data_IF_521603963697
#
_entry.id   IF_521603963697
#
_cell.length_a   1.000
_cell.length_b   1.000
_cell.length_c   1.000
_cell.angle_alpha   90.00
_cell.angle_beta   90.00
_cell.angle_gamma   90.00
#
_symmetry.space_group_name_H-M   'P 1'
#
loop_
_entity.id
_entity.type
_entity.pdbx_description
1 polymer ?
#
# COMPACT_ATOMS: atom_id res chain seq x y z
N UNK A 1 -24.55 29.82 -13.28
CA UNK A 1 -23.09 30.28 -12.58
C UNK A 1 -22.02 31.02 -13.34
N UNK A 2 -21.21 31.22 -13.27
CA UNK A 2 -20.89 32.22 -14.02
C UNK A 2 -19.23 32.70 -13.37
N UNK A 3 -18.17 32.10 -13.83
CA UNK A 3 -16.65 32.51 -13.02
C UNK A 3 -16.01 33.87 -14.11
N UNK A 4 -15.44 35.17 -13.26
CA UNK A 4 -15.06 35.81 -14.43
C UNK A 4 -13.51 36.11 -13.53
N UNK A 5 -12.20 36.25 -14.13
CA UNK A 5 -11.15 36.78 -13.58
C UNK A 5 -10.83 38.26 -14.28
N UNK A 6 -9.92 39.15 -13.35
CA UNK A 6 -9.46 39.80 -12.81
C UNK A 6 -8.37 39.97 -13.23
N UNK A 7 -8.02 39.48 -14.59
CA UNK A 7 -6.36 39.37 -14.97
C UNK A 7 -6.24 40.19 -16.14
N UNK A 8 -5.04 40.26 -16.82
CA UNK A 8 -5.04 40.94 -18.00
C UNK A 8 -5.38 40.17 -19.30
N UNK A 9 -5.53 38.91 -18.78
CA UNK A 9 -5.91 37.68 -19.61
C UNK A 9 -6.37 36.56 -18.91
N UNK A 10 -7.93 36.01 -19.18
CA UNK A 10 -8.58 35.91 -18.36
C UNK A 10 -8.61 34.42 -18.05
N UNK A 11 -7.54 33.92 -18.34
CA UNK A 11 -7.61 32.58 -18.26
C UNK A 11 -5.83 31.70 -17.80
N UNK A 12 -5.02 32.99 -18.10
CA UNK A 12 -3.52 32.91 -17.70
C UNK A 12 -3.13 34.29 -16.21
N UNK A 13 -2.82 33.20 -15.74
CA UNK A 13 -1.84 34.22 -14.43
C UNK A 13 -0.23 33.72 -14.90
N UNK A 14 0.71 34.51 -14.30
CA UNK A 14 1.85 34.64 -14.38
C UNK A 14 2.53 33.89 -12.95
N UNK A 15 3.43 33.23 -13.19
CA UNK A 15 4.33 33.07 -12.29
C UNK A 15 4.43 33.66 -11.17
N UNK A 16 4.14 34.00 -9.93
CA UNK A 16 4.37 34.82 -8.70
C UNK A 16 3.35 35.79 -8.64
N UNK A 17 2.23 35.97 -9.42
CA UNK A 17 1.08 37.24 -9.50
C UNK A 17 -0.04 36.20 -8.64
N UNK A 18 -0.88 36.91 -8.31
CA UNK A 18 -2.28 36.95 -7.83
C UNK A 18 -3.23 36.96 -8.83
N UNK A 19 -4.27 36.19 -8.62
CA UNK A 19 -5.60 36.46 -9.77
C UNK A 19 -6.55 36.49 -8.50
N UNK A 20 -7.67 37.46 -8.87
CA UNK A 20 -8.90 37.79 -8.31
C UNK A 20 -9.77 36.86 -9.51
N UNK A 21 -10.88 35.89 -8.61
CA UNK A 21 -11.37 35.40 -9.29
C UNK A 21 -13.33 36.26 -8.43
N UNK A 22 -14.27 36.26 -9.76
CA UNK A 22 -15.69 36.28 -8.75
C UNK A 22 -16.66 35.88 -9.88
N UNK A 23 -17.33 35.31 -8.78
CA UNK A 23 -18.80 34.19 -9.24
C UNK A 23 -20.02 35.33 -9.43
N UNK A 24 -20.38 34.84 -10.62
CA UNK A 24 -21.86 35.69 -10.88
C UNK A 24 -22.82 34.67 -10.65
N UNK A 25 -24.03 35.02 -9.93
CA UNK A 25 -25.61 33.90 -10.45
C UNK A 25 -26.00 34.67 -11.54
N UNK A 26 -26.70 33.77 -12.68
CA UNK A 26 -27.29 33.88 -13.73
C UNK A 26 -29.16 33.69 -13.42
N UNK A 27 -30.46 34.45 -14.16
CA UNK A 27 -29.92 35.79 -14.52
C UNK A 27 -29.49 37.06 -13.75
N UNK A 28 -29.05 38.02 -14.17
CA UNK A 28 -29.44 39.40 -13.01
C UNK A 28 -27.92 39.53 -12.68
N UNK A 29 -26.50 38.49 -12.64
CA UNK A 29 -25.58 39.07 -12.61
C UNK A 29 -24.70 39.47 -11.26
N UNK A 30 -25.92 38.88 -10.37
CA UNK A 30 -25.32 39.13 -8.69
C UNK A 30 -24.05 37.86 -7.90
N UNK A 31 -22.82 39.27 -7.90
CA UNK A 31 -21.60 38.89 -7.47
C UNK A 31 -22.55 37.97 -5.32
N UNK A 32 -21.52 36.53 -5.87
CA UNK A 32 -21.98 35.66 -4.89
C UNK A 32 -20.63 35.05 -3.97
N UNK A 33 -19.63 35.70 -4.79
CA UNK A 33 -17.97 34.92 -4.55
C UNK A 33 -17.95 34.70 -2.99
N UNK A 34 -18.52 35.56 -2.29
CA UNK A 34 -18.55 35.61 -0.95
C UNK A 34 -19.13 34.33 -0.02
N UNK A 35 -19.92 33.45 -0.77
CA UNK A 35 -21.43 32.93 -0.83
C UNK A 35 -20.32 31.33 -1.18
N UNK A 36 -20.00 31.56 -2.35
CA UNK A 36 -19.63 30.18 -3.14
C UNK A 36 -18.44 29.91 -2.33
N UNK A 37 -18.38 28.73 -2.55
CA UNK A 37 -17.06 27.59 -2.23
C UNK A 37 -16.09 28.08 -3.35
N UNK A 38 -14.80 27.88 -3.46
CA UNK A 38 -13.48 28.57 -4.97
C UNK A 38 -12.92 27.22 -4.44
N UNK A 39 -12.66 26.11 -4.88
CA UNK A 39 -11.41 25.01 -5.31
C UNK A 39 -10.64 24.95 -6.73
N UNK A 40 -9.64 24.72 -6.33
CA UNK A 40 -8.67 24.42 -7.13
C UNK A 40 -8.61 22.65 -7.47
N UNK A 41 -8.04 22.28 -9.00
CA UNK A 41 -7.93 20.67 -9.10
C UNK A 41 -6.80 20.35 -8.47
N UNK A 42 -5.49 21.57 -8.95
CA UNK A 42 -3.96 21.17 -8.52
C UNK A 42 -4.04 22.14 -7.46
N UNK A 43 -3.50 22.40 -6.33
CA UNK A 43 -2.77 22.74 -5.23
C UNK A 43 -1.33 23.37 -5.27
N UNK A 44 -0.69 22.71 -6.30
CA UNK A 44 0.68 23.18 -6.78
C UNK A 44 1.13 23.77 -7.89
N UNK A 45 0.16 23.92 -8.09
CA UNK A 45 -0.41 25.10 -9.61
C UNK A 45 -1.08 26.35 -8.79
N UNK A 46 -2.31 26.38 -8.33
CA UNK A 46 -2.87 27.12 -7.77
C UNK A 46 -3.01 27.29 -6.53
N UNK A 47 -3.01 28.26 -5.07
CA UNK A 47 -4.06 28.02 -4.03
C UNK A 47 -4.95 28.88 -4.25
N UNK A 48 -6.00 28.33 -3.58
CA UNK A 48 -7.04 29.59 -2.89
C UNK A 48 -7.31 30.15 -1.35
N UNK A 49 -8.01 31.53 -1.40
CA UNK A 49 -8.52 31.69 -0.08
C UNK A 49 -10.03 31.51 -0.20
N UNK A 50 -10.61 30.56 0.35
CA UNK A 50 -12.23 30.42 0.49
C UNK A 50 -13.16 31.85 0.98
N UNK A 51 -13.71 31.95 0.07
CA UNK A 51 -14.51 33.45 0.43
C UNK A 51 -14.28 34.67 0.08
N UNK A 52 -12.80 35.16 -0.53
CA UNK A 52 -12.43 35.74 -0.85
C UNK A 52 -12.10 36.50 -2.51
N UNK A 53 -12.22 35.26 -3.18
CA UNK A 53 -11.67 35.05 -4.78
C UNK A 53 -10.44 35.30 -4.54
N UNK A 54 -9.83 35.17 -3.87
CA UNK A 54 -8.01 35.09 -3.81
C UNK A 54 -7.00 33.60 -4.86
N UNK A 55 -6.85 33.69 -5.72
CA UNK A 55 -5.61 33.09 -6.23
C UNK A 55 -4.31 33.32 -6.14
N UNK A 56 -3.72 32.48 -5.96
CA UNK A 56 -2.65 32.81 -5.76
C UNK A 56 -1.06 31.86 -6.58
N UNK A 57 -0.57 31.95 -7.70
CA UNK A 57 -0.04 31.17 -8.48
C UNK A 57 1.38 30.15 -7.35
N UNK A 58 1.71 29.22 -7.13
CA UNK A 58 2.76 28.26 -6.19
C UNK A 58 3.58 27.76 -7.34
N UNK A 59 3.12 27.14 -8.90
CA UNK A 59 3.73 26.41 -9.67
C UNK A 59 3.36 27.09 -10.94
N UNK A 60 3.88 26.21 -12.17
CA UNK A 60 3.57 26.88 -13.27
C UNK A 60 3.37 25.59 -14.21
N UNK A 61 1.78 25.49 -14.60
CA UNK A 61 1.01 24.21 -15.37
C UNK A 61 -0.62 24.76 -15.97
N UNK A 62 -1.19 23.69 -15.53
CA UNK A 62 -2.84 24.17 -16.02
C UNK A 62 -3.69 23.49 -15.01
N UNK A 63 -4.74 23.80 -14.41
CA UNK A 63 -5.66 23.47 -13.65
C UNK A 63 -7.03 23.68 -13.71
N UNK A 64 -7.83 23.68 -13.12
CA UNK A 64 -9.53 24.17 -13.03
C UNK A 64 -9.96 24.80 -11.76
N UNK A 65 -9.86 25.91 -11.40
CA UNK A 65 -10.58 26.55 -11.09
C UNK A 65 -11.82 26.66 -10.77
N UNK A 66 -12.72 25.54 -9.77
CA UNK A 66 -14.25 25.14 -9.47
C UNK A 66 -14.98 26.21 -8.36
N UNK A 67 -16.17 26.66 -8.88
CA UNK A 67 -16.90 27.57 -7.93
C UNK A 67 -18.44 26.44 -7.84
N UNK A 68 -18.75 26.61 -6.44
CA UNK A 68 -19.96 25.60 -5.98
C UNK A 68 -20.58 26.58 -4.99
N UNK A 69 -22.40 27.11 -5.72
CA UNK A 69 -23.12 27.62 -4.46
C UNK A 69 -24.27 27.20 -4.67
N UNK A 70 -24.98 26.27 -3.24
CA UNK A 70 -25.99 25.04 -3.32
C UNK A 70 -25.86 24.34 -4.46
N UNK A 71 -27.17 23.73 -4.87
CA UNK A 71 -26.73 22.65 -6.13
C UNK A 71 -26.20 23.07 -7.83
N UNK A 72 -25.43 24.57 -7.31
CA UNK A 72 -25.55 25.05 -9.02
C UNK A 72 -23.51 24.74 -8.86
N UNK A 73 -22.90 24.26 -9.85
CA UNK A 73 -21.42 24.56 -9.71
C UNK A 73 -21.19 25.03 -11.21
N UNK A 74 -20.16 25.89 -11.13
CA UNK A 74 -19.42 25.86 -12.65
C UNK A 74 -17.92 25.98 -12.55
N UNK A 75 -17.30 25.47 -13.81
CA UNK A 75 -15.81 24.99 -13.81
C UNK A 75 -14.81 25.83 -14.97
N UNK A 76 -13.78 26.38 -14.13
CA UNK A 76 -13.30 27.66 -15.49
C UNK A 76 -11.29 27.05 -15.64
N UNK A 77 -10.71 26.56 -16.93
CA UNK A 77 -9.50 26.06 -16.91
C UNK A 77 -8.67 27.42 -16.41
N UNK A 78 -7.36 27.51 -16.04
CA UNK A 78 -6.65 28.65 -16.05
C UNK A 78 -5.27 27.67 -16.21
N UNK A 79 -4.50 28.53 -16.99
CA UNK A 79 -3.27 28.16 -16.73
C UNK A 79 -1.98 29.42 -16.48
N UNK A 80 -1.18 28.77 -15.67
CA UNK A 80 -0.13 29.67 -15.06
C UNK A 80 1.27 29.54 -16.19
N UNK A 81 1.59 30.59 -16.05
CA UNK A 81 3.06 30.39 -17.25
C UNK A 81 3.75 31.51 -16.51
N UNK A 82 5.40 31.43 -17.03
CA UNK A 82 6.38 32.17 -16.99
C UNK A 82 6.28 33.46 -17.78
N UNK A 83 6.89 34.54 -17.00
CA UNK A 83 6.87 35.79 -17.65
C UNK A 83 7.67 35.60 -18.96
N UNK A 84 8.85 34.82 -18.88
CA UNK A 84 9.89 34.72 -19.78
C UNK A 84 9.61 33.40 -21.09
N UNK A 85 8.13 33.69 -20.98
CA UNK A 85 7.18 32.48 -21.84
C UNK A 85 7.65 31.22 -22.14
N UNK A 86 6.58 30.39 -23.05
CA UNK A 86 5.94 29.23 -22.68
C UNK A 86 7.02 28.49 -22.66
N UNK A 87 7.08 27.30 -22.21
CA UNK A 87 7.81 26.16 -21.90
C UNK A 87 8.59 25.32 -23.62
N UNK A 88 9.55 25.79 -24.00
CA UNK A 88 10.05 25.71 -25.18
C UNK A 88 11.27 24.05 -25.30
N UNK A 89 11.85 23.82 -24.30
CA UNK A 89 13.06 22.74 -23.71
C UNK A 89 12.40 21.95 -22.71
N UNK A 90 12.56 20.68 -22.08
CA UNK A 90 12.60 19.77 -21.19
C UNK A 90 13.90 18.90 -21.91
N UNK A 91 14.57 18.82 -20.53
CA UNK A 91 15.48 17.56 -20.50
C UNK A 91 16.34 17.68 -19.30
N UNK A 92 16.51 16.24 -19.51
CA UNK A 92 17.89 16.01 -18.07
C UNK A 92 18.74 16.46 -18.06
N UNK A 93 20.02 16.56 -17.54
CA UNK A 93 21.32 16.98 -18.06
C UNK A 93 22.02 15.58 -18.27
N UNK A 94 21.61 14.08 -17.36
CA UNK A 94 21.91 13.03 -17.90
C UNK A 94 20.96 12.37 -19.10
N UNK A 95 21.30 11.48 -19.96
CA UNK A 95 20.29 10.11 -20.68
C UNK A 95 20.81 9.06 -20.02
N UNK A 96 22.09 8.55 -19.60
CA UNK A 96 21.59 7.44 -18.63
C UNK A 96 22.23 7.47 -17.43
N UNK A 97 22.07 6.73 -16.43
CA UNK A 97 22.37 6.99 -15.37
C UNK A 97 22.85 5.11 -15.00
N UNK A 98 24.02 4.78 -14.26
CA UNK A 98 24.20 3.61 -13.30
C UNK A 98 23.91 3.94 -11.94
N UNK A 99 23.49 2.83 -11.34
CA UNK A 99 23.79 3.02 -10.13
C UNK A 99 23.75 1.37 -9.59
N UNK A 100 24.34 0.91 -8.35
CA UNK A 100 24.24 -0.24 -7.92
C UNK A 100 23.23 -0.20 -7.11
N UNK A 101 22.52 -1.51 -6.28
CA UNK A 101 21.30 -1.37 -5.58
C UNK A 101 22.08 -1.12 -4.72
N UNK A 102 20.83 -0.30 -3.43
CA UNK A 102 20.30 0.42 -2.61
C UNK A 102 21.43 1.58 -2.77
N UNK A 103 21.44 2.01 -4.07
CA UNK A 103 22.74 3.10 -4.12
C UNK A 103 21.17 4.62 -4.39
N UNK A 104 21.71 5.47 -3.75
CA UNK A 104 21.01 6.77 -4.29
C UNK A 104 21.33 7.76 -5.09
N UNK A 105 20.90 8.08 -6.15
CA UNK A 105 21.13 9.09 -7.13
C UNK A 105 20.60 10.19 -7.48
N UNK A 106 21.51 10.78 -8.44
CA UNK A 106 20.85 12.39 -8.56
C UNK A 106 20.97 12.42 -10.08
N UNK A 107 19.74 13.73 -10.52
CA UNK A 107 20.40 14.14 -11.52
C UNK A 107 19.26 15.14 -11.53
N UNK A 108 19.47 15.87 -12.80
CA UNK A 108 19.24 17.28 -12.64
C UNK A 108 18.05 17.50 -13.82
N UNK A 109 17.05 18.47 -13.57
CA UNK A 109 16.20 18.65 -14.56
C UNK A 109 15.89 20.02 -15.40
N UNK A 110 16.62 20.05 -16.04
CA UNK A 110 16.48 21.15 -17.14
C UNK A 110 15.61 21.78 -18.18
N UNK A 111 15.46 22.80 -18.29
CA UNK A 111 13.99 23.55 -19.30
C UNK A 111 14.36 24.74 -19.55
N UNK A 112 14.07 25.24 -20.44
CA UNK A 112 13.61 26.40 -21.40
C UNK A 112 12.22 27.18 -21.51
N UNK A 113 12.61 28.16 -20.97
CA UNK A 113 12.98 28.90 -19.44
C UNK A 113 13.02 28.13 -18.32
N UNK A 114 14.25 28.69 -17.72
CA UNK A 114 14.45 27.68 -16.40
C UNK A 114 13.83 27.35 -15.70
N UNK A 115 13.04 28.07 -15.30
CA UNK A 115 12.14 28.24 -14.30
C UNK A 115 10.94 27.07 -14.38
N UNK A 116 10.57 26.39 -15.12
CA UNK A 116 10.29 25.23 -15.16
C UNK A 116 10.36 24.41 -14.50
N UNK A 117 11.67 23.71 -14.68
CA UNK A 117 12.46 22.81 -13.82
C UNK A 117 12.17 22.87 -12.50
N UNK A 118 11.85 23.60 -11.93
CA UNK A 118 11.89 24.08 -10.52
C UNK A 118 10.47 24.16 -10.29
N UNK A 119 9.27 23.80 -11.50
CA UNK A 119 7.87 24.31 -11.03
C UNK A 119 7.48 22.93 -9.84
N UNK A 120 7.19 23.08 -9.32
CA UNK A 120 6.05 21.92 -8.35
C UNK A 120 5.47 21.07 -8.96
N UNK A 121 4.60 21.99 -10.09
CA UNK A 121 3.53 20.87 -10.98
C UNK A 121 4.16 19.99 -11.70
N UNK A 122 5.94 19.87 -11.91
CA UNK A 122 6.72 18.66 -12.31
C UNK A 122 6.07 17.22 -11.86
N UNK A 123 5.36 17.03 -13.07
CA UNK A 123 5.28 15.42 -12.52
C UNK A 123 6.72 14.63 -12.59
N UNK A 124 7.15 13.74 -11.78
CA UNK A 124 7.96 12.83 -11.65
C UNK A 124 7.12 11.15 -11.19
N UNK A 125 8.51 10.15 -12.28
CA UNK A 125 7.78 8.97 -12.21
C UNK A 125 8.93 7.87 -13.07
N UNK A 126 8.70 7.02 -12.75
CA UNK A 126 9.42 5.30 -13.30
C UNK A 126 8.92 4.58 -13.73
N UNK A 127 9.16 4.09 -15.02
CA UNK A 127 8.43 2.61 -15.97
C UNK A 127 8.32 1.58 -15.04
N UNK A 128 9.51 1.70 -14.08
CA UNK A 128 9.27 0.27 -13.22
C UNK A 128 9.95 0.70 -11.51
N UNK A 129 8.76 0.96 -10.98
CA UNK A 129 9.00 1.48 -9.36
C UNK A 129 9.70 0.28 -8.60
N UNK A 130 10.06 -1.24 -8.96
CA UNK A 130 10.94 -2.09 -8.05
C UNK A 130 11.93 -1.95 -8.75
N UNK A 131 13.08 -1.32 -10.11
CA UNK A 131 14.04 -1.15 -10.63
C UNK A 131 14.26 0.35 -9.92
N UNK A 132 13.74 1.15 -10.00
CA UNK A 132 14.40 2.73 -9.40
C UNK A 132 12.90 3.54 -8.87
N UNK A 133 12.95 4.36 -8.30
CA UNK A 133 11.53 5.11 -7.62
C UNK A 133 12.68 6.20 -7.54
N UNK A 134 11.85 7.80 -7.89
CA UNK A 134 12.16 8.86 -7.68
C UNK A 134 11.67 9.41 -6.29
N UNK A 135 12.43 9.83 -5.16
CA UNK A 135 11.89 10.78 -4.37
C UNK A 135 12.56 12.28 -4.20
N UNK A 136 11.51 13.01 -3.76
CA UNK A 136 12.11 14.57 -4.04
C UNK A 136 12.78 15.16 -2.65
N UNK A 137 13.60 14.02 -1.71
CA UNK A 137 13.82 14.87 -0.59
C UNK A 137 15.44 13.82 -0.90
N UNK A 138 15.27 12.35 -1.26
CA UNK A 138 16.76 11.86 -1.63
C UNK A 138 17.05 11.61 -3.28
N UNK A 139 16.56 11.94 -3.90
CA UNK A 139 16.76 11.77 -5.12
C UNK A 139 15.98 10.48 -6.01
N UNK A 140 17.08 9.69 -6.39
CA UNK A 140 16.90 8.24 -7.35
C UNK A 140 17.41 7.40 -5.99
N UNK A 141 16.25 6.14 -5.92
CA UNK A 141 16.43 4.76 -5.09
C UNK A 141 16.50 4.15 -6.14
N UNK A 142 17.68 3.62 -6.34
CA UNK A 142 17.94 2.06 -6.94
C UNK A 142 17.35 1.11 -5.62
N UNK A 143 16.53 -0.30 -6.45
CA UNK A 143 15.80 -0.90 -5.32
C UNK A 143 16.31 -2.10 -5.93
N UNK A 144 16.27 -2.75 -7.05
CA UNK A 144 16.42 -3.84 -7.52
C UNK A 144 17.07 -3.91 -9.01
N UNK A 145 18.16 -4.81 -9.75
CA UNK A 145 19.19 -4.88 -10.44
C UNK A 145 18.37 -5.12 -11.81
N UNK A 146 18.09 -4.00 -12.60
CA UNK A 146 17.47 -3.75 -13.83
C UNK A 146 17.62 -2.68 -14.42
N UNK A 147 16.72 -2.20 -15.52
CA UNK A 147 16.85 -1.09 -16.41
C UNK A 147 14.77 -0.30 -16.18
N UNK A 148 14.72 0.70 -16.11
CA UNK A 148 13.74 1.58 -15.99
C UNK A 148 13.98 2.81 -16.69
N UNK A 149 13.18 3.59 -16.54
CA UNK A 149 13.39 4.85 -17.22
C UNK A 149 12.74 6.07 -16.25
N UNK A 150 13.66 6.95 -15.90
CA UNK A 150 13.00 7.71 -15.00
C UNK A 150 12.24 9.21 -15.74
N UNK A 151 11.17 9.55 -16.09
CA UNK A 151 10.76 10.45 -16.68
C UNK A 151 10.29 11.57 -15.66
N UNK A 152 10.19 13.24 -16.20
CA UNK A 152 9.86 14.48 -15.52
C UNK A 152 8.41 14.80 -16.77
N UNK A 153 7.34 14.95 -16.26
CA UNK A 153 6.82 16.27 -17.25
C UNK A 153 5.87 17.24 -16.66
N UNK A 154 5.69 18.26 -17.03
CA UNK A 154 5.36 19.31 -17.07
C UNK A 154 4.71 19.59 -18.76
N UNK A 155 3.62 20.49 -18.27
CA UNK A 155 3.14 21.31 -19.79
C UNK A 155 2.43 20.49 -21.07
N UNK A 156 3.02 19.10 -20.94
CA UNK A 156 2.81 18.35 -21.96
C UNK A 156 4.32 18.04 -22.32
N UNK A 157 5.09 18.37 -21.83
CA UNK A 157 6.70 18.04 -22.12
C UNK A 157 7.08 16.77 -21.18
N UNK A 158 7.72 16.17 -22.21
CA UNK A 158 8.68 14.69 -20.98
C UNK A 158 9.96 14.70 -21.44
N UNK A 159 10.82 15.12 -19.94
CA UNK A 159 12.19 14.44 -20.29
C UNK A 159 12.51 13.03 -19.46
N UNK A 160 13.18 12.30 -20.11
CA UNK A 160 13.55 10.63 -19.83
C UNK A 160 15.07 10.50 -19.80
N UNK A 161 15.18 9.75 -18.69
CA UNK A 161 16.53 9.30 -18.16
C UNK A 161 16.37 7.51 -18.43
N UNK A 162 17.29 6.64 -18.81
CA UNK A 162 17.02 5.80 -18.58
C UNK A 162 18.28 5.60 -17.04
N UNK A 163 17.38 4.55 -16.31
CA UNK A 163 18.61 4.06 -15.28
C UNK A 163 19.03 2.62 -15.30
N UNK A 164 20.00 2.59 -14.58
CA UNK A 164 20.37 0.95 -15.35
C UNK A 164 20.85 0.51 -13.80
N UNK A 165 20.07 -0.48 -13.41
CA UNK A 165 21.06 -0.76 -11.81
C UNK A 165 21.28 -2.00 -11.54
N UNK A 166 22.89 -2.34 -10.92
CA UNK A 166 23.78 -3.20 -10.93
C UNK A 166 23.76 -4.16 -9.66
N UNK A 167 23.80 -5.03 -9.53
CA UNK A 167 24.22 -5.69 -8.15
C UNK A 167 23.54 -7.29 -8.80
N UNK A 168 23.65 -8.30 -7.24
CA UNK A 168 23.10 -9.25 -7.43
C UNK A 168 21.43 -9.05 -6.98
N UNK A 169 20.69 -10.31 -7.49
CA UNK A 169 19.29 -10.16 -7.21
C UNK A 169 19.12 -10.44 -5.44
N UNK A 170 18.07 -10.30 -5.09
CA UNK A 170 17.59 -10.30 -3.78
C UNK A 170 17.41 -12.05 -3.56
N UNK A 171 18.00 -12.72 -3.03
CA UNK A 171 18.32 -13.92 -2.60
C UNK A 171 17.00 -14.44 -1.16
N UNK A 172 15.96 -14.74 -1.88
CA UNK A 172 14.81 -14.80 -0.56
C UNK A 172 14.64 -16.52 -0.63
N UNK A 173 14.80 -16.27 0.43
CA UNK A 173 14.55 -17.81 1.37
C UNK A 173 13.59 -17.85 2.43
N UNK A 174 12.64 -18.79 2.20
CA UNK A 174 11.98 -19.32 3.41
C UNK A 174 11.64 -20.38 4.19
N UNK A 175 11.38 -20.26 5.46
CA UNK A 175 11.50 -21.93 6.07
C UNK A 175 10.31 -21.19 7.45
N UNK A 176 10.22 -23.29 8.02
CA UNK A 176 9.40 -23.18 8.97
C UNK A 176 10.25 -23.27 10.10
N UNK A 177 9.56 -22.14 11.34
CA UNK A 177 10.57 -22.15 12.21
C UNK A 177 9.20 -22.93 13.43
N UNK A 178 9.66 -23.97 12.96
CA UNK A 178 8.71 -25.55 13.85
C UNK A 178 8.97 -25.33 14.69
N UNK A 179 10.21 -25.14 16.16
CA UNK A 179 10.30 -25.11 17.53
C UNK A 179 9.43 -23.68 17.85
N UNK A 180 9.51 -22.28 17.34
CA UNK A 180 8.80 -21.62 17.70
C UNK A 180 6.96 -21.64 17.52
N UNK A 181 6.81 -22.46 16.70
CA UNK A 181 5.44 -22.65 16.35
C UNK A 181 4.97 -23.78 17.50
N UNK A 182 5.74 -24.78 18.02
CA UNK A 182 5.27 -25.81 18.74
C UNK A 182 5.11 -24.84 20.39
N UNK A 183 5.94 -23.86 20.44
CA UNK A 183 5.85 -23.02 21.73
C UNK A 183 4.74 -22.30 21.70
N UNK A 184 4.29 -22.09 20.60
CA UNK A 184 3.04 -20.98 20.63
C UNK A 184 1.90 -22.17 20.97
N UNK A 185 1.77 -22.98 20.19
CA UNK A 185 0.84 -24.42 20.63
C UNK A 185 0.80 -24.78 22.02
N UNK A 186 1.78 -24.78 22.52
CA UNK A 186 2.30 -25.84 23.70
C UNK A 186 1.61 -24.29 24.52
N UNK A 187 2.07 -23.38 25.01
CA UNK A 187 1.76 -22.01 25.97
C UNK A 187 0.15 -21.42 25.11
N UNK A 188 -0.38 -21.77 23.97
CA UNK A 188 -2.15 -21.89 23.98
C UNK A 188 -2.69 -22.82 25.26
N UNK A 189 -1.92 -24.09 24.93
CA UNK A 189 -2.61 -25.27 25.41
C UNK A 189 -2.61 -24.84 27.24
N UNK A 190 -1.28 -24.45 27.83
CA UNK A 190 -1.14 -24.25 28.60
C UNK A 190 -2.25 -22.83 29.54
N UNK A 191 -2.48 -21.96 28.80
CA UNK A 191 -3.55 -21.05 29.20
C UNK A 191 -4.55 -21.58 28.77
N UNK A 192 -5.55 -22.54 28.09
CA UNK A 192 -6.56 -23.12 28.45
C UNK A 192 -7.18 -24.14 29.05
N UNK A 193 -5.74 -24.69 29.61
CA UNK A 193 -6.06 -25.66 30.81
C UNK A 193 -5.92 -25.13 31.93
N UNK A 194 -5.16 -23.76 32.19
CA UNK A 194 -5.02 -22.34 33.45
C UNK A 194 -6.61 -22.16 33.47
N UNK A 195 -7.60 -22.06 32.46
CA UNK A 195 -8.88 -21.74 32.46
C UNK A 195 -10.00 -22.18 32.12
N UNK A 196 -9.47 -23.54 32.10
CA UNK A 196 -10.69 -25.05 32.89
C UNK A 196 -11.05 -25.43 31.26
N UNK A 197 -10.23 -24.96 30.41
CA UNK A 197 -10.82 -25.50 28.83
C UNK A 197 -10.03 -26.77 28.30
N UNK A 198 -10.41 -27.88 27.70
CA UNK A 198 -9.77 -28.89 27.33
C UNK A 198 -8.38 -28.14 26.31
N UNK A 199 -7.39 -28.72 25.95
CA UNK A 199 -6.22 -28.46 25.49
C UNK A 199 -7.02 -28.82 24.10
N UNK A 200 -6.33 -28.25 23.14
CA UNK A 200 -5.95 -28.42 21.66
C UNK A 200 -5.44 -30.26 21.27
N UNK A 201 -6.11 -30.35 20.33
CA UNK A 201 -5.31 -32.24 19.95
C UNK A 201 -4.22 -31.47 18.91
N UNK A 202 -2.83 -31.70 18.48
CA UNK A 202 -1.79 -31.74 17.44
C UNK A 202 -2.44 -32.15 16.52
N UNK A 203 -2.63 -31.58 15.24
CA UNK A 203 -3.01 -32.35 13.95
C UNK A 203 -2.29 -32.17 12.70
N UNK A 204 -0.92 -32.93 12.69
CA UNK A 204 -0.47 -32.29 10.81
C UNK A 204 -0.91 -32.65 10.30
N UNK A 205 -1.67 -33.84 9.47
CA UNK A 205 -2.11 -33.89 8.19
C UNK A 205 -3.26 -33.05 8.04
N UNK A 206 -4.28 -32.08 8.61
CA UNK A 206 -5.51 -31.35 8.62
C UNK A 206 -5.20 -29.96 9.10
N UNK A 207 -4.98 -29.41 10.73
CA UNK A 207 -4.65 -27.46 10.95
C UNK A 207 -3.69 -27.60 10.69
N UNK A 208 -2.57 -28.03 10.92
CA UNK A 208 -0.81 -27.67 10.39
C UNK A 208 -0.86 -27.77 9.05
N UNK A 209 -1.24 -28.70 8.60
CA UNK A 209 -1.41 -28.66 6.66
C UNK A 209 -1.77 -27.43 6.35
N UNK A 210 -3.06 -27.37 7.05
CA UNK A 210 -3.85 -25.73 6.62
C UNK A 210 -3.52 -24.40 7.12
N UNK A 211 -2.28 -24.39 7.86
CA UNK A 211 -1.43 -23.29 8.56
C UNK A 211 -0.47 -23.09 7.71
N UNK A 212 0.23 -24.30 7.11
CA UNK A 212 1.52 -24.15 6.48
C UNK A 212 0.57 -23.63 4.83
N UNK A 213 -0.21 -24.04 4.39
CA UNK A 213 -0.91 -23.73 3.03
C UNK A 213 -1.25 -22.60 3.57
N UNK A 214 -2.00 -21.52 4.63
CA UNK A 214 -2.39 -20.75 4.63
C UNK A 214 -1.10 -19.57 4.65
N UNK A 215 0.17 -19.62 5.34
CA UNK A 215 0.96 -19.22 5.76
C UNK A 215 2.08 -18.85 4.11
N UNK A 216 2.15 -19.72 3.56
CA UNK A 216 2.60 -19.66 2.59
C UNK A 216 1.52 -18.88 1.03
N UNK A 217 0.49 -18.99 1.23
CA UNK A 217 -0.38 -17.58 0.92
C UNK A 217 0.08 -16.24 0.61
N UNK A 218 0.23 -16.34 1.80
CA UNK A 218 0.44 -14.65 2.25
C UNK A 218 1.95 -14.48 1.45
N UNK A 219 2.84 -15.08 2.11
CA UNK A 219 4.22 -14.87 1.53
C UNK A 219 3.87 -14.75 0.13
N UNK A 220 4.10 -15.99 -0.57
CA UNK A 220 3.89 -15.85 -2.10
C UNK A 220 3.10 -14.98 -2.63
N UNK A 221 1.79 -14.36 -2.25
CA UNK A 221 1.28 -13.41 -3.24
C UNK A 221 1.80 -11.82 -3.05
N UNK A 222 2.81 -11.89 -2.49
CA UNK A 222 3.46 -10.33 -1.42
C UNK A 222 2.64 -9.35 -1.20
N UNK A 223 1.38 -10.04 -0.44
CA UNK A 223 1.08 -9.02 0.38
C UNK A 223 1.80 -8.01 1.51
N UNK A 224 1.67 -6.63 1.31
CA UNK A 224 2.99 -5.80 1.66
C UNK A 224 2.38 -6.25 3.41
N UNK A 225 3.61 -5.91 4.48
CA UNK A 225 3.45 -5.98 6.01
C UNK A 225 3.75 -4.81 5.95
N UNK A 226 3.11 -3.57 6.62
CA UNK A 226 3.42 -2.42 7.09
C UNK A 226 3.92 -2.60 8.48
N UNK A 227 5.13 -1.69 8.84
CA UNK A 227 5.32 -2.02 9.82
C UNK A 227 4.63 -2.01 11.72
N UNK A 228 3.56 -2.76 11.54
CA UNK A 228 3.13 -3.44 12.52
C UNK A 228 2.22 -4.95 12.40
N UNK A 229 2.04 -5.26 13.51
CA UNK A 229 1.10 -6.54 13.61
C UNK A 229 0.19 -6.59 13.36
N UNK A 230 -0.33 -6.92 12.17
CA UNK A 230 -1.39 -7.89 11.87
C UNK A 230 -2.00 -8.79 12.19
N UNK A 231 -3.53 -8.81 12.85
CA UNK A 231 -4.00 -10.06 13.29
C UNK A 231 -5.47 -10.08 13.05
N UNK A 232 -5.59 -10.86 12.41
CA UNK A 232 -6.85 -11.70 11.62
C UNK A 232 -7.44 -13.13 12.52
N UNK A 233 -9.12 -12.78 13.00
CA UNK A 233 -9.65 -14.01 13.14
C UNK A 233 -10.52 -14.27 11.94
N UNK A 234 -10.45 -15.37 11.21
CA UNK A 234 -11.32 -15.86 10.17
C UNK A 234 -12.11 -17.35 10.73
N UNK A 235 -13.31 -17.18 10.98
CA UNK A 235 -14.44 -18.15 11.18
C UNK A 235 -15.32 -19.02 10.24
N UNK A 236 -15.20 -20.18 9.90
CA UNK A 236 -16.13 -20.85 9.01
C UNK A 236 -17.49 -21.53 10.08
N UNK A 237 -18.57 -20.29 9.68
CA UNK A 237 -20.16 -20.45 10.76
C UNK A 237 -20.77 -21.58 10.56
N UNK A 238 -20.17 -22.61 9.71
CA UNK A 238 -20.87 -23.89 9.23
C UNK A 238 -20.12 -25.07 9.69
N UNK A 239 -18.67 -25.01 9.60
CA UNK A 239 -17.71 -26.10 10.30
C UNK A 239 -17.34 -25.55 11.53
N UNK A 240 -17.21 -24.59 12.26
CA UNK A 240 -16.73 -23.64 12.93
C UNK A 240 -15.30 -24.05 13.11
N UNK A 241 -14.78 -24.08 11.68
CA UNK A 241 -13.32 -24.22 11.79
C UNK A 241 -12.78 -23.22 11.75
N UNK A 242 -11.17 -22.09 12.53
CA UNK A 242 -10.74 -21.08 12.35
C UNK A 242 -9.43 -20.92 12.23
N UNK A 243 -8.95 -20.23 11.20
CA UNK A 243 -7.65 -19.94 10.94
C UNK A 243 -7.29 -17.85 11.93
N UNK A 244 -6.56 -17.78 12.40
CA UNK A 244 -5.79 -16.97 13.28
C UNK A 244 -4.28 -16.23 12.67
N UNK A 245 -4.55 -15.89 11.94
CA UNK A 245 -3.52 -15.37 11.23
C UNK A 245 -2.59 -13.94 11.90
N UNK A 246 -1.71 -14.07 12.26
CA UNK A 246 -0.94 -13.06 12.57
C UNK A 246 0.53 -12.52 11.84
N UNK A 247 0.99 -11.63 11.32
CA UNK A 247 1.88 -11.21 10.79
C UNK A 247 3.05 -10.24 11.08
N UNK A 248 4.08 -10.03 11.08
CA UNK A 248 4.78 -8.65 11.34
C UNK A 248 5.78 -8.04 10.57
N UNK A 249 6.25 -7.30 10.11
CA UNK A 249 7.03 -7.05 9.17
C UNK A 249 8.22 -6.59 9.80
N UNK A 250 8.82 -6.63 10.64
CA UNK A 250 10.23 -6.51 11.43
C UNK A 250 10.77 -7.85 12.38
N UNK A 251 12.32 -7.32 12.26
CA UNK A 251 13.17 -8.18 12.61
C UNK A 251 13.14 -8.55 14.02
N UNK A 252 12.06 -7.62 14.95
CA UNK A 252 11.92 -7.85 16.53
C UNK A 252 11.22 -8.53 17.24
N UNK A 253 10.52 -9.59 16.62
CA UNK A 253 9.60 -10.16 17.05
C UNK A 253 9.04 -11.73 17.36
N UNK A 254 9.57 -12.27 18.26
CA UNK A 254 9.57 -13.63 18.68
C UNK A 254 8.18 -13.73 19.44
N UNK A 255 8.78 -12.81 20.18
CA UNK A 255 7.84 -12.88 21.51
C UNK A 255 6.23 -11.95 21.52
N UNK A 256 6.16 -11.55 20.18
CA UNK A 256 5.21 -10.81 19.97
C UNK A 256 3.59 -11.23 19.33
N UNK A 257 4.15 -11.87 18.23
CA UNK A 257 3.08 -12.99 18.03
C UNK A 257 2.19 -13.55 18.39
N UNK A 258 2.57 -14.36 19.62
CA UNK A 258 1.67 -15.27 20.33
C UNK A 258 0.81 -13.99 21.48
N UNK A 259 1.67 -12.75 21.96
CA UNK A 259 0.81 -11.28 22.85
C UNK A 259 0.25 -10.55 21.75
N UNK A 260 0.00 -10.90 20.05
CA UNK A 260 -0.69 -9.89 19.31
C UNK A 260 -2.21 -10.36 19.47
N UNK A 261 -1.89 -12.07 19.21
CA UNK A 261 -2.85 -12.99 19.43
C UNK A 261 -3.79 -13.29 20.37
N UNK A 262 -3.34 -13.12 21.49
CA UNK A 262 -3.68 -13.10 22.89
C UNK A 262 -4.19 -12.06 23.08
N UNK A 263 -4.54 -10.60 22.20
CA UNK A 263 -4.53 -9.46 22.90
C UNK A 263 -5.62 -8.71 22.10
N UNK A 264 -5.68 -9.53 20.45
CA UNK A 264 -7.07 -9.62 19.89
C UNK A 264 -8.31 -10.50 20.27
N UNK A 265 -9.18 -9.87 20.53
CA UNK A 265 -10.35 -10.44 21.24
C UNK A 265 -11.16 -11.63 21.00
N UNK A 266 -11.46 -11.19 19.67
CA UNK A 266 -11.98 -12.45 18.63
C UNK A 266 -10.92 -13.50 18.53
N UNK A 267 -9.42 -13.58 18.39
CA UNK A 267 -8.48 -14.28 18.36
C UNK A 267 -8.67 -15.28 19.93
N UNK A 268 -8.78 -14.26 20.42
CA UNK A 268 -8.43 -14.52 22.33
C UNK A 268 -9.94 -15.76 22.39
N UNK A 269 -11.37 -15.01 22.20
CA UNK A 269 -12.60 -15.65 22.48
C UNK A 269 -12.47 -17.69 21.63
N UNK A 270 -12.05 -17.42 20.14
CA UNK A 270 -11.92 -18.99 19.73
C UNK A 270 -10.91 -19.53 20.24
N UNK A 271 -9.55 -19.18 20.87
CA UNK A 271 -8.47 -19.77 21.59
C UNK A 271 -8.84 -20.40 22.78
N UNK A 272 -10.02 -19.30 23.02
CA UNK A 272 -10.74 -19.97 24.84
C UNK A 272 -11.72 -20.85 24.78
N UNK A 273 -12.00 -21.34 23.06
CA UNK A 273 -13.90 -21.63 23.48
C UNK A 273 -14.01 -23.25 23.74
N UNK A 274 -14.57 -23.52 24.65
CA UNK A 274 -15.22 -24.70 25.37
C UNK A 274 -15.89 -25.33 24.44
N UNK A 275 -15.60 -26.58 24.20
CA UNK A 275 -16.54 -27.81 23.57
C UNK A 275 -16.58 -28.67 24.36
N UNK A 276 -17.96 -29.83 23.84
CA UNK A 276 -18.02 -30.71 24.54
C UNK A 276 -16.87 -32.19 24.59
N UNK A 277 -15.97 -31.78 23.35
CA UNK A 277 -14.70 -32.60 22.94
C UNK A 277 -13.35 -32.18 22.71
N UNK A 278 -12.44 -32.37 22.92
CA UNK A 278 -10.98 -31.43 22.13
C UNK A 278 -10.82 -31.32 20.82
N UNK A 279 -10.59 -30.06 20.27
CA UNK A 279 -10.74 -29.34 19.36
C UNK A 279 -8.95 -29.82 18.64
N UNK A 280 -9.07 -30.52 17.23
CA UNK A 280 -7.98 -30.41 16.68
C UNK A 280 -7.16 -28.81 16.64
N UNK A 281 -5.97 -28.80 16.22
CA UNK A 281 -5.24 -27.42 16.02
C UNK A 281 -4.26 -27.47 15.95
N UNK A 282 -3.23 -26.91 14.79
CA UNK A 282 -1.80 -26.91 14.33
C UNK A 282 -1.54 -25.22 14.06
N UNK A 283 -0.03 -25.12 14.41
CA UNK A 283 0.66 -23.77 14.32
C UNK A 283 1.53 -23.68 13.02
N UNK A 284 1.77 -22.99 12.52
CA UNK A 284 2.82 -22.86 11.86
C UNK A 284 3.07 -21.58 11.64
N UNK A 285 4.94 -20.93 11.55
CA UNK A 285 5.65 -20.20 11.50
C UNK A 285 6.16 -20.52 10.31
N UNK A 286 6.16 -19.31 9.14
CA UNK A 286 7.09 -19.05 8.34
C UNK A 286 7.93 -17.88 8.57
N UNK A 287 8.82 -18.53 8.48
CA UNK A 287 9.91 -16.92 8.44
C UNK A 287 10.37 -16.76 7.09
N UNK A 288 10.35 -15.65 6.19
CA UNK A 288 11.07 -14.99 5.34
C UNK A 288 12.52 -14.50 5.45
N UNK A 289 13.34 -14.96 4.80
CA UNK A 289 14.69 -14.11 4.86
C UNK A 289 15.19 -13.66 3.41
N UNK A 290 15.93 -12.25 3.68
CA UNK A 290 16.44 -11.57 2.25
C UNK A 290 17.98 -11.37 2.40
N UNK A 291 18.54 -11.88 1.68
CA UNK A 291 20.00 -11.75 1.86
C UNK A 291 20.52 -12.22 3.21
N UNK A 292 19.78 -13.53 3.94
CA UNK A 292 20.58 -13.78 5.01
C UNK A 292 19.65 -13.25 6.17
N UNK A 293 19.09 -11.97 6.32
CA UNK A 293 18.18 -11.34 7.03
C UNK A 293 16.60 -11.63 7.07
N UNK A 294 16.18 -12.02 7.91
CA UNK A 294 14.76 -12.42 8.54
C UNK A 294 14.07 -10.71 8.57
N UNK A 295 13.13 -10.56 7.41
CA UNK A 295 12.25 -10.13 6.59
C UNK A 295 10.72 -9.76 7.42
N UNK A 296 10.50 -10.45 7.42
CA UNK A 296 8.72 -11.10 8.10
C UNK A 296 8.79 -12.60 8.98
N UNK A 297 7.88 -12.54 9.41
CA UNK A 297 7.41 -13.82 9.76
C UNK A 297 5.47 -14.06 10.04
N UNK A 298 5.07 -14.76 9.81
CA UNK A 298 3.95 -15.24 9.46
C UNK A 298 3.48 -16.67 9.63
N UNK A 299 2.64 -16.06 11.22
CA UNK A 299 2.28 -16.91 12.31
C UNK A 299 0.54 -17.11 11.37
N UNK A 300 0.55 -18.66 11.22
CA UNK A 300 -1.53 -18.88 10.93
C UNK A 300 -1.41 -20.15 12.21
N UNK A 301 -2.13 -19.85 13.20
CA UNK A 301 -2.83 -21.26 14.14
C UNK A 301 -4.01 -21.41 13.31
N UNK A 302 -4.53 -22.68 13.05
CA UNK A 302 -5.96 -23.21 12.47
C UNK A 302 -6.64 -24.18 13.58
N UNK A 303 -7.87 -24.08 14.07
CA UNK A 303 -8.24 -24.83 14.77
C UNK A 303 -9.45 -25.31 13.58
N UNK A 304 -9.46 -27.12 14.10
CA UNK A 304 -10.23 -28.08 13.18
C UNK A 304 -11.28 -28.30 14.19
N UNK A 305 -12.16 -29.60 13.45
CA UNK A 305 -12.86 -30.34 14.06
C UNK A 305 -12.16 -30.94 15.80
N UNK A 306 -12.91 -31.82 16.14
CA UNK A 306 -13.01 -32.68 16.98
C UNK A 306 -12.03 -34.03 16.25
N UNK A 307 -11.56 -34.94 17.08
CA UNK A 307 -10.92 -36.05 16.57
C UNK A 307 -12.06 -36.86 15.88
N UNK A 308 -13.33 -37.24 16.75
CA UNK A 308 -14.42 -37.78 16.47
C UNK A 308 -14.91 -37.09 15.45
N UNK A 309 -15.28 -36.22 15.11
CA UNK A 309 -15.55 -35.48 13.47
C UNK A 309 -15.28 -35.83 12.12
N UNK A 310 -13.58 -35.16 12.87
CA UNK A 310 -12.45 -35.51 11.56
C UNK A 310 -12.29 -36.75 11.01
N UNK A 311 -12.47 -37.97 12.39
CA UNK A 311 -12.62 -39.31 11.75
C UNK A 311 -13.79 -39.84 10.39
N UNK A 312 -14.26 -38.84 10.47
CA UNK A 312 -15.81 -38.64 9.14
C UNK A 312 -15.41 -38.51 7.56
N UNK A 313 -13.77 -38.13 7.60
CA UNK A 313 -13.65 -37.75 6.20
C UNK A 313 -12.25 -37.65 6.21
N UNK A 314 -11.75 -37.87 4.74
CA UNK A 314 -10.37 -38.78 4.41
C UNK A 314 -9.72 -37.51 4.45
N UNK A 315 -8.33 -37.71 4.18
CA UNK A 315 -7.49 -36.63 4.34
C UNK A 315 -7.18 -35.83 2.80
N UNK A 316 -7.74 -36.58 1.93
CA UNK A 316 -7.79 -35.85 0.43
C UNK A 316 -9.23 -34.66 0.99
N UNK A 317 -10.39 -35.35 1.08
CA UNK A 317 -11.70 -34.46 1.36
C UNK A 317 -11.60 -32.85 2.27
N UNK A 318 -10.46 -33.23 3.53
CA UNK A 318 -9.81 -32.08 4.07
C UNK A 318 -9.02 -31.63 3.57
N UNK A 319 -8.08 -31.63 2.65
CA UNK A 319 -7.56 -30.66 1.78
C UNK A 319 -7.97 -30.45 0.72
N UNK A 320 -8.86 -30.26 0.52
CA UNK A 320 -10.35 -30.39 -0.39
C UNK A 320 -10.90 -28.74 0.07
N UNK A 321 -11.16 -29.32 1.22
CA UNK A 321 -12.64 -28.33 1.97
C UNK A 321 -10.98 -27.08 2.59
N UNK A 322 -10.29 -26.95 3.04
CA UNK A 322 -9.11 -26.09 3.40
C UNK A 322 -8.29 -25.39 1.65
N UNK A 323 -8.44 -26.30 1.19
CA UNK A 323 -7.80 -24.95 -0.40
C UNK A 323 -9.47 -24.64 -0.68
N UNK A 324 -10.21 -24.90 -0.71
CA UNK A 324 -11.45 -23.85 -1.26
C UNK A 324 -11.81 -22.99 -0.41
N UNK A 325 -11.40 -23.43 0.98
CA UNK A 325 -11.61 -22.23 1.98
C UNK A 325 -10.86 -21.25 1.82
N UNK A 326 -9.99 -21.27 1.79
CA UNK A 326 -8.44 -20.45 1.20
C UNK A 326 -8.32 -19.81 -0.26
N UNK A 327 -9.97 -20.34 -1.05
CA UNK A 327 -9.79 -19.67 -2.43
C UNK A 327 -8.73 -20.27 -3.36
N UNK A 328 -7.95 -21.69 -3.34
CA UNK A 328 -7.26 -21.98 -4.53
C UNK A 328 -7.71 -23.02 -4.83
N UNK A 329 -7.43 -23.46 -6.13
CA UNK A 329 -8.01 -24.75 -6.61
C UNK A 329 -6.90 -25.93 -5.28
N UNK A 330 -7.52 -26.85 -5.29
CA UNK A 330 -7.12 -28.22 -4.53
C UNK A 330 -5.63 -28.86 -5.13
N UNK A 331 -5.47 -28.45 -6.13
CA UNK A 331 -4.23 -29.30 -6.84
C UNK A 331 -3.48 -28.11 -6.63
N UNK A 332 -3.01 -26.70 -6.26
CA UNK A 332 -2.54 -26.05 -5.87
C UNK A 332 -1.78 -25.65 -4.30
N UNK A 333 -2.73 -26.45 -3.79
CA UNK A 333 -2.34 -26.53 -2.20
C UNK A 333 -1.35 -26.29 -2.08
N UNK A 334 -0.46 -27.61 -2.34
CA UNK A 334 0.88 -28.24 -1.82
C UNK A 334 1.92 -27.04 -2.74
N UNK A 335 1.72 -26.28 -3.62
CA UNK A 335 2.42 -25.26 -4.02
C UNK A 335 2.63 -24.14 -3.44
N UNK A 336 1.83 -23.98 -2.06
CA UNK A 336 2.35 -22.82 -1.26
C UNK A 336 3.03 -23.68 -0.24
N UNK A 337 3.62 -24.77 0.19
CA UNK A 337 4.45 -25.18 1.05
C UNK A 337 5.58 -24.87 0.58
N UNK A 338 6.48 -24.42 1.75
CA UNK A 338 7.91 -24.18 2.16
C UNK A 338 9.20 -25.28 2.16
#
# INVERSE_FOLDING_TARGET
MKIAYYTSDASCVKFGEYAQVSVFLQPGNFDITSYATISVDDENILKTNNGVGMLWSVGIGETTVRAAYEDLEVSSPVKVVSEDGNLQELSFDKKILYLEKNQTGSIRLRSKPAVYANSQAVKWGSTDENVVTWDPVYGLLAKKPGRATIYAEIMGKRAECEVVVTGEEDVVEYSYDTEYAQTIFDEVNRLRVANGVEPFVWKEEDALYASKVRAGIYEKNGDPIYDNIETRCLENESTQDVQIDCRTGLDHVEDYLLDAMMQDSSCLMQLMKQTDEPLTAGCAVVVKTVDGRVENRTLVFTIGPSESELGQYTQQERKEYWANWMGILPEDADNYLF
#
